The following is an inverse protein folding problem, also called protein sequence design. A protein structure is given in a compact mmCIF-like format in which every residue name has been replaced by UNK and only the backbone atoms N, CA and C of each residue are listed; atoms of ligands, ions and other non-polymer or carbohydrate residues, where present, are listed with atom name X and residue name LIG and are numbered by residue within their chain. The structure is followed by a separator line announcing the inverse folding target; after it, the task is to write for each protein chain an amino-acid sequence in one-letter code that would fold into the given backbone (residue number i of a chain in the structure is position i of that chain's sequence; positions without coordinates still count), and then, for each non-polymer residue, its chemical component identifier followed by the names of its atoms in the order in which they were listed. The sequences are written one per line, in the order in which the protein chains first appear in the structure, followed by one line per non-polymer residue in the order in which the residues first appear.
data_IF_606308160734
#
_entry.id   IF_606308160734
#
_cell.length_a   1.000
_cell.length_b   1.000
_cell.length_c   1.000
_cell.angle_alpha   90.00
_cell.angle_beta   90.00
_cell.angle_gamma   90.00
#
_symmetry.space_group_name_H-M   'P 1'
#
loop_
_entity.id
_entity.type
_entity.pdbx_description
1 polymer ?
#
# COMPACT_ATOMS: atom_id res chain seq x y z
N UNK A 1 -47.14 34.92 20.90
CA UNK A 1 -45.91 34.42 21.79
C UNK A 1 -46.32 32.78 21.19
N UNK A 2 -45.35 32.35 20.18
CA UNK A 2 -45.18 31.49 19.19
C UNK A 2 -44.58 31.00 18.14
N UNK A 3 -43.24 31.94 18.14
CA UNK A 3 -41.69 31.52 17.70
C UNK A 3 -40.92 31.19 17.80
N UNK A 4 -40.67 30.51 19.16
CA UNK A 4 -39.64 30.15 20.14
C UNK A 4 -39.72 28.57 20.51
N UNK A 5 -40.65 27.65 20.04
CA UNK A 5 -40.42 26.07 20.06
C UNK A 5 -39.83 25.77 19.01
N UNK A 6 -39.48 25.99 17.63
CA UNK A 6 -38.72 25.41 16.97
C UNK A 6 -37.70 25.98 16.91
N UNK A 7 -37.01 26.62 17.88
CA UNK A 7 -35.52 27.02 17.40
C UNK A 7 -34.61 25.52 18.48
N UNK A 8 -34.03 24.69 17.19
CA UNK A 8 -32.97 24.27 17.35
C UNK A 8 -32.93 23.03 18.72
N UNK A 9 -33.25 21.90 18.13
CA UNK A 9 -32.72 20.56 18.52
C UNK A 9 -32.00 20.02 17.43
N UNK A 10 -31.06 21.52 17.19
CA UNK A 10 -30.10 21.08 16.05
C UNK A 10 -28.76 19.77 16.83
N UNK A 11 -29.06 18.80 17.00
CA UNK A 11 -27.64 18.09 17.03
C UNK A 11 -26.49 18.75 16.17
N UNK A 12 -25.48 19.06 17.09
CA UNK A 12 -24.24 19.95 16.37
C UNK A 12 -23.99 18.69 15.47
N UNK A 13 -23.27 19.34 14.03
CA UNK A 13 -22.45 17.88 13.27
C UNK A 13 -21.70 16.92 13.90
N UNK A 14 -20.78 17.34 14.85
CA UNK A 14 -20.18 16.83 16.11
C UNK A 14 -21.02 15.95 16.62
N UNK A 15 -22.02 16.29 17.61
CA UNK A 15 -22.34 15.65 18.23
C UNK A 15 -23.07 13.91 17.36
N UNK A 16 -23.76 14.68 16.23
CA UNK A 16 -24.39 13.56 15.43
C UNK A 16 -23.67 12.51 14.84
N UNK A 17 -22.44 13.07 14.63
CA UNK A 17 -21.16 12.05 14.27
C UNK A 17 -20.66 10.95 15.08
N UNK A 18 -20.72 11.56 16.23
CA UNK A 18 -20.20 10.06 17.32
C UNK A 18 -21.18 9.48 17.71
N UNK A 19 -22.62 10.70 18.28
CA UNK A 19 -23.68 9.35 18.50
C UNK A 19 -24.02 8.26 17.47
N UNK A 20 -23.89 8.56 15.99
CA UNK A 20 -23.63 7.17 15.13
C UNK A 20 -22.50 6.55 15.21
N UNK A 21 -21.78 6.89 15.92
CA UNK A 21 -20.24 6.01 15.70
C UNK A 21 -20.50 5.07 16.95
N UNK A 22 -21.11 5.88 17.95
CA UNK A 22 -20.99 5.05 19.42
C UNK A 22 -22.35 4.19 19.48
N UNK A 23 -23.19 3.68 18.06
CA UNK A 23 -24.90 3.42 18.51
C UNK A 23 -24.63 2.04 18.84
N UNK A 24 -23.13 1.26 19.07
CA UNK A 24 -23.50 -0.20 18.85
C UNK A 24 -22.26 -0.13 20.00
N UNK A 25 -21.39 0.54 20.65
CA UNK A 25 -20.26 1.06 21.65
C UNK A 25 -20.58 0.71 22.78
N UNK A 26 -20.39 0.52 23.43
CA UNK A 26 -20.03 0.44 24.84
C UNK A 26 -18.63 1.24 25.48
N UNK A 27 -19.10 2.54 25.52
CA UNK A 27 -18.10 3.61 26.14
C UNK A 27 -17.64 3.54 28.01
N UNK A 28 -18.37 2.86 28.13
CA UNK A 28 -18.20 2.37 29.87
C UNK A 28 -16.82 1.67 29.50
N UNK A 29 -16.52 0.67 28.93
CA UNK A 29 -15.44 -0.11 29.07
C UNK A 29 -14.11 0.53 28.09
N UNK A 30 -13.10 -0.13 27.96
CA UNK A 30 -11.62 -0.16 27.74
C UNK A 30 -11.46 0.02 26.56
N UNK A 31 -12.24 -1.08 25.76
CA UNK A 31 -12.45 -1.77 24.64
C UNK A 31 -13.43 -0.75 23.80
N UNK A 32 -14.42 -0.56 24.44
CA UNK A 32 -15.78 0.40 23.81
C UNK A 32 -14.61 1.61 23.18
N UNK A 33 -13.82 2.07 24.29
CA UNK A 33 -13.79 3.74 24.32
C UNK A 33 -12.27 3.70 23.37
N UNK A 34 -11.54 2.42 23.14
CA UNK A 34 -10.57 2.11 22.02
C UNK A 34 -11.24 2.04 20.61
N UNK A 35 -12.67 1.05 20.75
CA UNK A 35 -13.30 0.92 19.13
C UNK A 35 -13.66 2.06 18.84
N UNK A 36 -13.99 2.77 19.59
CA UNK A 36 -14.50 4.34 19.44
C UNK A 36 -13.26 5.12 18.46
N UNK A 37 -12.20 5.34 19.34
CA UNK A 37 -11.02 5.93 18.36
C UNK A 37 -10.56 4.99 17.30
N UNK A 38 -10.51 3.97 17.29
CA UNK A 38 -9.85 3.60 15.54
C UNK A 38 -10.94 3.75 14.45
N UNK A 39 -12.40 3.72 14.70
CA UNK A 39 -13.13 4.02 14.14
C UNK A 39 -13.55 5.60 13.50
N UNK A 40 -13.19 6.58 14.76
CA UNK A 40 -13.79 8.19 14.62
C UNK A 40 -12.19 8.75 13.39
N UNK A 41 -11.02 8.39 14.02
CA UNK A 41 -9.58 8.66 14.02
C UNK A 41 -9.47 8.94 12.33
N UNK A 42 -9.98 7.84 11.29
CA UNK A 42 -9.61 7.54 10.36
C UNK A 42 -10.42 8.73 9.30
N UNK A 43 -12.04 8.71 9.59
CA UNK A 43 -13.07 9.56 9.29
C UNK A 43 -12.67 10.99 9.75
N UNK A 44 -11.93 11.71 10.59
CA UNK A 44 -11.67 12.43 11.14
C UNK A 44 -10.68 13.19 9.82
N UNK A 45 -9.68 12.35 10.00
CA UNK A 45 -8.00 12.24 8.99
C UNK A 45 -8.27 12.89 7.16
N UNK A 46 -10.05 12.56 6.96
CA UNK A 46 -10.53 13.10 6.01
C UNK A 46 -11.19 14.35 5.47
N UNK A 47 -11.22 14.81 6.70
CA UNK A 47 -11.51 16.42 6.76
C UNK A 47 -10.27 16.96 6.42
N UNK A 48 -10.47 18.41 5.57
CA UNK A 48 -9.90 19.41 5.17
C UNK A 48 -9.33 20.10 6.57
N UNK A 49 -8.44 20.41 6.71
CA UNK A 49 -7.27 20.71 8.37
C UNK A 49 -7.62 22.21 8.14
N UNK A 50 -8.07 22.37 9.94
CA UNK A 50 -8.75 24.07 9.90
C UNK A 50 -9.38 23.36 11.18
N UNK A 51 -9.96 24.51 11.96
CA UNK A 51 -10.17 24.54 13.36
C UNK A 51 -11.33 23.24 13.50
N UNK A 52 -12.15 23.28 12.52
CA UNK A 52 -13.03 22.32 13.08
C UNK A 52 -12.58 20.75 13.15
N UNK A 53 -11.35 20.74 12.49
CA UNK A 53 -10.38 19.50 12.42
C UNK A 53 -10.09 18.92 14.08
N UNK A 54 -9.47 20.08 14.60
CA UNK A 54 -8.94 20.14 15.95
C UNK A 54 -10.23 20.40 17.11
N UNK A 55 -10.95 20.74 16.95
CA UNK A 55 -12.40 20.23 17.81
C UNK A 55 -12.65 19.23 17.37
N UNK A 56 -12.93 18.33 16.57
CA UNK A 56 -13.28 16.83 16.20
C UNK A 56 -12.08 16.18 16.65
N UNK A 57 -10.94 16.57 16.99
CA UNK A 57 -10.71 15.39 17.54
C UNK A 57 -9.90 16.38 18.95
N UNK A 58 -10.33 17.20 19.67
CA UNK A 58 -10.56 17.54 20.83
C UNK A 58 -11.83 16.90 21.28
N UNK A 59 -13.07 16.79 20.77
CA UNK A 59 -14.19 15.83 21.29
C UNK A 59 -13.43 14.74 21.52
N UNK A 60 -12.88 13.89 20.33
CA UNK A 60 -12.44 12.31 20.58
C UNK A 60 -11.50 12.03 21.52
N UNK A 61 -10.43 12.81 22.02
CA UNK A 61 -10.03 12.86 23.24
C UNK A 61 -10.70 12.80 24.48
N UNK A 62 -11.69 13.34 24.58
CA UNK A 62 -12.41 13.95 25.75
C UNK A 62 -13.43 12.20 25.91
N UNK A 63 -13.68 12.06 24.81
CA UNK A 63 -14.96 11.05 24.59
C UNK A 63 -14.21 9.46 24.78
N UNK A 64 -12.72 9.29 24.60
CA UNK A 64 -11.67 8.01 24.62
C UNK A 64 -11.10 7.91 25.98
N UNK A 65 -10.81 9.50 27.03
CA UNK A 65 -9.96 9.51 27.86
C UNK A 65 -8.41 9.10 26.87
N UNK A 66 -8.29 9.19 25.61
CA UNK A 66 -7.19 9.14 25.53
C UNK A 66 -6.72 10.47 24.33
N UNK A 67 -5.15 10.95 25.39
CA UNK A 67 -4.97 12.58 25.04
C UNK A 67 -4.95 12.88 23.42
N UNK A 68 -5.42 13.72 23.08
CA UNK A 68 -5.60 14.50 21.22
C UNK A 68 -3.69 14.40 20.52
N UNK A 69 -2.86 14.92 22.27
CA UNK A 69 -1.35 14.55 21.90
C UNK A 69 -0.82 12.89 21.05
N UNK A 70 -1.47 12.01 21.47
CA UNK A 70 -1.33 10.53 21.52
C UNK A 70 -1.74 10.36 20.60
N UNK A 71 -3.08 10.67 19.78
CA UNK A 71 -3.56 10.47 18.97
C UNK A 71 -2.96 11.40 17.62
N UNK A 72 -2.48 12.49 18.02
CA UNK A 72 -1.00 12.94 17.09
C UNK A 72 -0.27 12.42 16.49
N UNK A 73 0.73 11.99 17.96
CA UNK A 73 2.16 11.36 18.28
C UNK A 73 2.04 9.86 16.94
N UNK A 74 0.77 9.12 16.74
CA UNK A 74 0.69 8.60 16.00
C UNK A 74 1.40 8.72 14.63
N UNK A 75 1.57 10.01 14.32
CA UNK A 75 1.47 10.46 13.17
C UNK A 75 3.42 10.33 13.02
N UNK A 76 4.30 10.72 13.97
CA UNK A 76 5.51 10.85 14.17
C UNK A 76 6.20 9.40 14.73
N UNK A 77 5.49 8.14 15.05
CA UNK A 77 6.01 7.42 15.08
C UNK A 77 6.03 6.02 14.31
N UNK A 78 5.32 6.33 12.80
CA UNK A 78 5.54 5.64 11.71
C UNK A 78 6.79 5.79 10.82
N UNK A 79 7.43 6.56 11.11
CA UNK A 79 9.24 6.83 10.97
C UNK A 79 9.98 6.50 11.84
N UNK A 80 10.87 4.75 11.36
CA UNK A 80 11.70 4.13 12.38
C UNK A 80 11.17 3.09 12.88
N UNK A 81 11.11 1.56 11.88
CA UNK A 81 11.37 0.02 11.71
C UNK A 81 11.34 0.22 13.69
N UNK A 82 11.10 -1.66 14.32
CA UNK A 82 10.35 -2.47 13.20
C UNK A 82 9.03 -3.12 13.69
N UNK A 83 8.27 -3.71 12.66
CA UNK A 83 7.12 -4.23 12.93
C UNK A 83 7.14 -5.90 13.23
N UNK A 84 7.44 -6.12 14.66
CA UNK A 84 6.65 -7.94 14.88
C UNK A 84 5.32 -7.69 14.16
N UNK A 85 5.43 -9.02 13.14
CA UNK A 85 4.15 -9.56 12.94
C UNK A 85 3.04 -9.45 14.34
N UNK A 86 1.83 -9.61 14.13
CA UNK A 86 0.74 -10.08 14.28
C UNK A 86 0.72 -10.94 13.04
N UNK A 87 -0.01 -12.43 12.94
CA UNK A 87 -0.45 -13.46 12.16
C UNK A 87 -1.39 -12.89 12.14
N UNK A 88 -1.85 -13.28 10.87
CA UNK A 88 -3.06 -14.24 9.77
C UNK A 88 -4.65 -13.18 10.08
N UNK A 89 -4.10 -12.06 8.54
CA UNK A 89 -5.32 -11.59 7.88
C UNK A 89 -5.25 -11.99 6.52
N UNK A 90 -6.21 -12.92 6.07
CA UNK A 90 -6.23 -13.39 4.90
C UNK A 90 -7.05 -12.55 3.97
N UNK A 91 -6.65 -11.63 3.83
CA UNK A 91 -7.01 -10.00 3.10
C UNK A 91 -5.92 -9.62 2.43
N UNK A 92 -5.42 -10.47 0.94
CA UNK A 92 -5.48 -9.50 -0.34
C UNK A 92 -4.49 -8.06 -0.05
N UNK A 93 -2.91 -8.72 1.07
CA UNK A 93 -2.12 -7.30 1.12
C UNK A 93 -1.40 -7.39 -0.46
N UNK A 94 -1.62 -5.87 -1.03
CA UNK A 94 -0.87 -5.74 -2.21
C UNK A 94 0.37 -5.82 -2.31
N UNK A 95 0.40 -7.09 -2.40
CA UNK A 95 2.14 -7.86 -2.61
C UNK A 95 2.39 -6.11 -3.66
N UNK A 96 3.95 -5.95 -3.68
CA UNK A 96 4.19 -4.88 -4.13
C UNK A 96 4.61 -4.63 -5.49
N UNK A 97 5.13 -6.54 -6.28
CA UNK A 97 4.86 -7.04 -7.81
C UNK A 97 3.49 -7.14 -8.11
N UNK A 98 2.08 -7.30 -7.46
CA UNK A 98 0.79 -7.14 -7.47
C UNK A 98 0.32 -5.97 -8.01
N UNK A 99 1.10 -4.44 -6.94
CA UNK A 99 0.32 -3.56 -7.54
C UNK A 99 0.81 -3.04 -8.27
N UNK A 100 2.35 -3.15 -8.60
CA UNK A 100 2.85 -2.56 -9.96
C UNK A 100 2.39 -3.00 -11.39
N UNK A 101 2.48 -4.39 -10.98
CA UNK A 101 1.29 -4.79 -12.21
C UNK A 101 0.08 -4.49 -12.89
N UNK A 102 -0.75 -4.16 -11.42
CA UNK A 102 -1.92 -3.60 -11.39
C UNK A 102 -1.85 -2.03 -12.20
N UNK A 103 -0.75 -0.74 -11.99
CA UNK A 103 -0.74 0.41 -11.95
C UNK A 103 -0.33 -0.30 -13.63
N UNK A 104 0.48 -0.80 -14.16
CA UNK A 104 0.95 -0.87 -15.69
C UNK A 104 -0.10 -1.26 -16.36
N UNK A 105 -1.45 -2.08 -15.83
CA UNK A 105 -1.84 -2.57 -16.48
C UNK A 105 -3.40 -1.29 -16.81
N UNK A 106 -3.19 -0.49 -15.93
CA UNK A 106 -3.86 0.88 -15.69
C UNK A 106 -3.07 1.65 -17.01
N UNK A 107 -1.88 1.62 -17.06
CA UNK A 107 -1.21 3.16 -17.14
C UNK A 107 0.32 2.06 -17.79
N UNK A 108 0.34 1.74 -19.15
CA UNK A 108 1.58 0.89 -19.86
C UNK A 108 2.63 2.03 -19.51
N UNK A 109 2.71 3.07 -20.37
CA UNK A 109 3.66 4.04 -19.91
C UNK A 109 4.79 4.26 -19.17
N UNK A 110 4.10 3.69 -17.47
CA UNK A 110 4.73 3.86 -16.86
C UNK A 110 5.96 3.05 -16.32
N UNK A 111 5.82 1.48 -17.59
CA UNK A 111 6.92 0.90 -17.97
C UNK A 111 8.29 1.87 -18.36
N UNK A 112 8.41 3.07 -18.95
CA UNK A 112 8.94 3.74 -19.45
C UNK A 112 9.87 4.50 -18.82
N UNK A 113 9.63 4.48 -17.07
CA UNK A 113 10.17 5.17 -16.23
C UNK A 113 11.07 4.26 -15.81
N UNK A 114 10.78 2.72 -15.83
CA UNK A 114 11.69 1.63 -15.20
C UNK A 114 12.90 1.21 -16.03
N UNK A 115 14.49 2.15 -15.42
CA UNK A 115 15.75 1.76 -15.39
C UNK A 115 15.59 0.50 -14.85
N UNK A 116 17.38 0.17 -15.30
CA UNK A 116 18.00 -1.13 -14.76
C UNK A 116 16.84 -2.51 -14.10
N UNK A 117 16.53 -3.14 -14.67
CA UNK A 117 14.66 -3.85 -13.79
C UNK A 117 15.24 -5.15 -13.93
N UNK A 118 17.25 -5.46 -13.66
CA UNK A 118 17.96 -6.69 -14.08
C UNK A 118 17.48 -7.32 -12.44
N UNK A 119 17.58 -6.44 -11.30
CA UNK A 119 17.89 -6.40 -10.25
C UNK A 119 16.10 -7.42 -9.60
N UNK A 120 15.09 -7.20 -10.47
CA UNK A 120 14.20 -8.01 -10.01
C UNK A 120 13.88 -9.41 -10.50
N UNK A 121 14.94 -9.46 -11.52
CA UNK A 121 14.95 -11.57 -11.60
C UNK A 121 15.46 -12.14 -10.31
N UNK A 122 16.08 -11.31 -9.35
CA UNK A 122 16.93 -11.79 -8.29
C UNK A 122 15.85 -12.06 -6.89
N UNK A 123 14.92 -11.37 -7.14
CA UNK A 123 13.96 -11.29 -5.88
C UNK A 123 13.30 -12.90 -6.26
N UNK A 124 13.37 -13.61 -5.07
CA UNK A 124 12.54 -14.49 -4.58
C UNK A 124 11.39 -14.47 -4.76
N UNK A 125 10.54 -14.11 -5.58
CA UNK A 125 8.85 -13.37 -5.36
C UNK A 125 8.27 -14.00 -6.60
N UNK A 126 7.03 -14.16 -5.97
CA UNK A 126 6.07 -14.69 -7.01
C UNK A 126 5.50 -13.60 -7.71
N UNK A 127 5.61 -13.84 -8.83
CA UNK A 127 5.38 -13.07 -9.89
C UNK A 127 6.27 -11.91 -10.24
N UNK A 128 7.54 -11.98 -10.02
CA UNK A 128 8.75 -10.91 -10.04
C UNK A 128 8.90 -11.54 -12.18
N UNK A 129 9.09 -12.54 -12.15
CA UNK A 129 9.37 -12.64 -13.65
C UNK A 129 8.53 -12.18 -14.46
N UNK A 130 7.17 -12.65 -14.50
CA UNK A 130 6.20 -11.88 -15.09
C UNK A 130 5.78 -9.91 -15.20
N UNK A 131 6.06 -9.82 -13.71
CA UNK A 131 6.58 -8.17 -13.99
C UNK A 131 7.44 -7.75 -15.16
N UNK A 132 8.90 -8.15 -14.62
CA UNK A 132 9.93 -8.14 -15.67
C UNK A 132 9.63 -8.08 -17.14
N UNK A 133 8.77 -9.51 -17.33
CA UNK A 133 8.46 -9.67 -18.96
C UNK A 133 7.45 -7.94 -18.88
N UNK A 134 6.76 -8.00 -18.36
CA UNK A 134 5.49 -7.18 -18.62
C UNK A 134 6.03 -5.90 -19.08
N UNK A 135 7.52 -5.47 -17.93
CA UNK A 135 8.45 -3.99 -18.52
C UNK A 135 8.93 -4.40 -19.53
N UNK A 136 9.63 -4.90 -20.07
CA UNK A 136 10.25 -5.51 -21.32
C UNK A 136 9.04 -5.63 -22.49
N UNK A 137 8.18 -5.97 -22.32
CA UNK A 137 7.49 -5.89 -23.43
C UNK A 137 6.21 -4.40 -23.87
N UNK A 138 6.43 -3.96 -22.64
CA UNK A 138 5.41 -2.39 -22.57
C UNK A 138 6.92 -1.55 -23.47
N UNK A 139 8.05 -1.55 -23.28
CA UNK A 139 9.19 -0.76 -23.26
C UNK A 139 9.64 -1.28 -24.62
N UNK A 140 9.32 -2.54 -25.63
CA UNK A 140 9.95 -3.01 -26.98
C UNK A 140 8.33 -1.90 -27.83
N UNK A 141 7.37 -1.52 -27.46
CA UNK A 141 5.89 -1.35 -28.10
C UNK A 141 5.56 0.29 -27.52
N UNK A 142 6.12 1.18 -27.18
CA UNK A 142 5.67 2.50 -26.53
C UNK A 142 4.22 2.74 -26.93
N UNK A 143 3.35 3.24 -26.04
CA UNK A 143 1.68 3.34 -26.83
C UNK A 143 0.97 1.95 -27.43
N UNK A 144 1.23 0.53 -26.14
CA UNK A 144 0.46 -0.19 -26.31
C UNK A 144 -0.87 0.11 -25.09
N UNK A 145 -2.01 -0.81 -25.18
CA UNK A 145 -2.36 -0.44 -24.13
C UNK A 145 -2.50 -1.55 -23.09
N UNK A 146 -3.86 -1.69 -22.05
CA UNK A 146 -4.56 -3.27 -21.65
C UNK A 146 -4.45 -4.27 -21.90
N UNK A 147 -5.54 -4.12 -23.27
CA UNK A 147 -6.27 -5.17 -24.05
C UNK A 147 -4.90 -5.88 -24.88
N UNK A 148 -4.47 -5.26 -25.38
CA UNK A 148 -2.84 -5.77 -26.39
C UNK A 148 -2.04 -6.69 -25.42
N UNK A 149 -1.57 -6.35 -24.15
CA UNK A 149 -1.07 -6.86 -23.02
C UNK A 149 -1.69 -8.00 -22.67
N UNK A 150 -3.52 -7.77 -22.30
CA UNK A 150 -4.50 -9.16 -21.84
C UNK A 150 -3.89 -10.50 -23.11
N UNK A 151 -4.36 -9.79 -23.98
CA UNK A 151 -4.07 -10.86 -25.44
C UNK A 151 -2.91 -11.49 -25.81
N UNK A 152 -1.68 -10.60 -25.67
CA UNK A 152 -0.46 -11.73 -25.37
C UNK A 152 -0.39 -12.60 -24.98
N UNK A 153 -1.33 -12.67 -23.02
CA UNK A 153 -0.68 -13.84 -22.09
C UNK A 153 -2.05 -14.47 -22.12
N UNK A 154 -3.31 -14.34 -22.91
CA UNK A 154 -4.17 -15.05 -23.35
C UNK A 154 -4.22 -16.52 -23.01
N UNK A 155 -2.82 -16.89 -23.84
CA UNK A 155 -2.58 -18.33 -23.68
C UNK A 155 -2.03 -18.66 -22.30
N UNK A 156 -1.72 -18.60 -21.32
CA UNK A 156 -0.95 -18.48 -20.77
C UNK A 156 -1.59 -18.57 -19.46
N UNK A 157 -0.82 -19.50 -18.16
CA UNK A 157 -1.67 -20.15 -16.42
C UNK A 157 -1.73 -18.33 -15.98
N UNK A 158 -1.06 -17.10 -16.29
CA UNK A 158 -1.32 -15.96 -16.09
C UNK A 158 -2.47 -14.90 -16.88
N UNK A 159 -3.24 -15.72 -17.21
CA UNK A 159 -4.13 -14.84 -18.08
C UNK A 159 -5.54 -14.39 -16.90
N UNK A 160 -5.80 -15.67 -16.53
CA UNK A 160 -7.06 -15.57 -15.31
C UNK A 160 -6.77 -14.22 -14.65
N UNK A 161 -5.32 -13.90 -14.10
CA UNK A 161 -4.89 -12.92 -12.74
C UNK A 161 -5.04 -11.96 -13.43
N UNK A 162 -3.96 -11.52 -14.64
CA UNK A 162 -3.53 -10.51 -15.22
C UNK A 162 -5.37 -9.67 -15.79
N UNK A 163 -6.16 -10.72 -15.96
CA UNK A 163 -7.66 -10.24 -16.24
C UNK A 163 -8.32 -9.71 -14.96
N UNK A 164 -7.81 -10.23 -13.98
CA UNK A 164 -8.33 -9.81 -12.37
C UNK A 164 -7.56 -8.47 -12.09
N UNK A 165 -6.52 -8.17 -12.08
CA UNK A 165 -5.55 -6.99 -11.75
C UNK A 165 -6.10 -6.31 -12.81
N UNK A 166 -6.25 -5.90 -14.26
CA UNK A 166 -7.07 -5.27 -15.22
C UNK A 166 -7.86 -4.79 -14.72
N UNK A 167 -8.83 -5.21 -13.96
CA UNK A 167 -10.61 -4.90 -13.09
C UNK A 167 -10.35 -4.18 -11.86
N UNK A 168 -9.24 -4.35 -11.55
CA UNK A 168 -9.32 -3.98 -9.60
C UNK A 168 -9.19 -2.57 -9.86
N UNK A 169 -9.99 -1.57 -9.09
CA UNK A 169 -9.87 -0.63 -8.49
C UNK A 169 -8.60 -0.24 -8.38
N UNK A 170 -8.27 1.23 -8.72
CA UNK A 170 -6.99 1.77 -8.06
C UNK A 170 -7.89 3.35 -7.69
N UNK A 171 -7.53 3.35 -6.26
CA UNK A 171 -8.04 4.24 -5.69
C UNK A 171 -6.52 5.18 -5.46
N UNK A 172 -5.95 5.81 -6.20
CA UNK A 172 -4.95 6.37 -6.21
C UNK A 172 -5.80 7.57 -7.25
N UNK A 173 -5.35 9.48 -7.32
CA UNK A 173 -5.22 9.91 -7.85
C UNK A 173 -4.32 9.59 -9.55
N UNK A 174 -4.56 10.17 -10.66
CA UNK A 174 -4.07 10.27 -12.27
C UNK A 174 -2.78 10.56 -11.75
N UNK A 175 -2.53 11.74 -10.89
CA UNK A 175 -0.69 12.27 -10.78
C UNK A 175 0.02 11.87 -9.49
N UNK A 176 -0.31 10.81 -8.73
CA UNK A 176 -0.17 9.85 -7.98
C UNK A 176 0.59 8.71 -8.28
N UNK A 177 0.01 8.15 -9.61
CA UNK A 177 0.13 6.87 -10.57
C UNK A 177 1.84 6.76 -10.41
N UNK A 178 1.95 7.93 -11.39
CA UNK A 178 3.50 7.56 -11.39
C UNK A 178 4.32 7.44 -10.22
N UNK A 179 4.58 8.19 -9.02
CA UNK A 179 5.18 8.70 -8.37
C UNK A 179 5.00 7.51 -7.29
N UNK A 180 3.96 6.49 -7.08
CA UNK A 180 3.80 5.50 -6.14
C UNK A 180 4.66 4.12 -7.47
N UNK A 181 3.78 3.86 -8.90
CA UNK A 181 5.20 3.34 -9.47
C UNK A 181 6.54 3.51 -8.90
N UNK A 182 6.69 4.57 -9.34
CA UNK A 182 8.26 4.76 -9.01
C UNK A 182 8.49 4.21 -7.76
N UNK A 183 8.51 4.61 -6.83
CA UNK A 183 8.48 4.58 -5.32
C UNK A 183 8.46 2.83 -4.96
N UNK A 184 7.66 2.19 -5.62
CA UNK A 184 7.11 0.78 -5.13
C UNK A 184 8.29 0.03 -6.20
N UNK A 185 8.47 0.75 -7.52
CA UNK A 185 9.75 -0.44 -8.21
C UNK A 185 11.11 -0.04 -7.66
N UNK A 186 11.10 1.10 -7.27
CA UNK A 186 12.33 1.57 -6.66
C UNK A 186 12.81 0.50 -5.33
N UNK A 187 11.87 0.52 -4.10
CA UNK A 187 12.31 -0.16 -3.47
C UNK A 187 12.18 -1.92 -3.31
N UNK A 188 11.75 -2.37 -4.41
CA UNK A 188 11.73 -3.51 -5.27
C UNK A 188 13.38 -3.54 -5.64
N UNK A 189 14.14 -2.88 -6.75
CA UNK A 189 15.03 -3.01 -6.87
C UNK A 189 16.38 -2.65 -6.21
N UNK A 190 16.00 -1.78 -5.10
CA UNK A 190 16.91 -2.10 -3.64
C UNK A 190 16.64 -2.86 -3.16
N UNK A 191 15.70 -3.91 -2.98
CA UNK A 191 15.84 -5.34 -2.36
C UNK A 191 16.46 -6.18 -2.96
N UNK A 192 16.49 -6.09 -4.00
CA UNK A 192 16.93 -7.31 -5.35
C UNK A 192 18.52 -6.72 -5.07
N UNK A 193 18.81 -5.56 -5.38
CA UNK A 193 20.00 -4.81 -4.98
C UNK A 193 20.95 -5.82 -4.02
N UNK A 194 20.27 -5.02 -2.78
CA UNK A 194 20.69 -5.93 -1.74
C UNK A 194 20.71 -7.37 -1.44
N UNK A 195 20.13 -7.79 -1.85
CA UNK A 195 19.88 -9.98 -1.67
C UNK A 195 20.92 -9.87 -2.28
N UNK A 196 21.52 -9.51 -4.06
CA UNK A 196 22.95 -9.98 -4.27
C UNK A 196 23.82 -10.17 -3.46
N UNK A 197 24.05 -8.46 -2.36
CA UNK A 197 24.81 -7.82 -1.71
C UNK A 197 25.21 -8.97 -0.61
N UNK A 198 24.00 -9.17 -0.09
CA UNK A 198 24.08 -10.37 0.80
C UNK A 198 24.82 -11.69 0.24
N UNK A 199 24.08 -12.27 -0.45
CA UNK A 199 24.52 -13.66 -0.92
C UNK A 199 26.27 -13.41 -1.32
N UNK A 200 26.53 -12.21 -1.94
CA UNK A 200 28.14 -12.14 -2.17
C UNK A 200 29.04 -12.49 -0.82
N UNK A 201 28.62 -10.96 0.25
CA UNK A 201 28.98 -11.13 1.75
C UNK A 201 29.42 -12.35 2.38
N UNK A 202 27.70 -13.12 2.04
CA UNK A 202 27.93 -14.87 2.76
C UNK A 202 28.95 -15.40 1.77
N UNK A 203 29.18 -15.49 0.44
CA UNK A 203 29.74 -16.24 -0.28
C UNK A 203 31.55 -16.05 0.19
N UNK A 204 32.31 -14.68 0.51
CA UNK A 204 32.59 -14.55 0.46
C UNK A 204 33.46 -14.72 2.09
N UNK A 205 32.43 -14.55 3.01
CA UNK A 205 32.47 -15.52 4.61
C UNK A 205 32.30 -17.15 4.35
N UNK A 206 32.21 -17.56 3.48
CA UNK A 206 32.31 -18.90 3.48
C UNK A 206 31.59 -19.90 3.91
N UNK A 207 30.77 -19.33 4.09
CA UNK A 207 29.01 -19.45 5.13
C UNK A 207 28.56 -20.66 3.75
N UNK A 208 27.79 -21.07 3.14
CA UNK A 208 27.62 -22.03 2.84
C UNK A 208 25.99 -21.62 1.99
N UNK A 209 25.91 -21.56 0.77
CA UNK A 209 24.40 -20.87 -0.35
C UNK A 209 23.97 -22.26 -0.49
N UNK A 210 22.51 -21.84 -0.25
CA UNK A 210 21.58 -23.17 -0.73
C UNK A 210 21.83 -23.11 -2.38
N UNK A 211 20.81 -23.82 -3.01
CA UNK A 211 20.99 -23.80 -4.07
C UNK A 211 20.54 -23.04 -5.01
N UNK A 212 19.13 -22.30 -4.19
CA UNK A 212 18.18 -21.09 -4.53
C UNK A 212 18.92 -19.93 -5.31
N UNK A 213 20.02 -19.53 -3.61
CA UNK A 213 21.18 -18.81 -3.71
C UNK A 213 22.34 -18.74 -4.46
N UNK A 214 22.71 -19.89 -5.10
CA UNK A 214 23.43 -19.92 -5.89
C UNK A 214 22.89 -19.59 -7.31
N UNK A 215 21.73 -19.70 -7.19
CA UNK A 215 21.12 -19.67 -9.07
C UNK A 215 20.92 -18.02 -8.86
N UNK A 216 20.12 -17.37 -7.77
CA UNK A 216 20.43 -16.10 -7.70
C UNK A 216 21.79 -15.53 -8.40
N UNK A 217 22.62 -15.98 -7.42
CA UNK A 217 24.37 -15.59 -7.71
C UNK A 217 24.49 -16.05 -9.55
N UNK A 218 24.54 -17.07 -9.80
CA UNK A 218 24.74 -17.18 -11.36
C UNK A 218 24.16 -16.09 -12.21
N UNK A 219 22.92 -16.35 -12.28
CA UNK A 219 21.78 -15.29 -13.05
C UNK A 219 22.56 -14.23 -12.65
N UNK A 220 23.04 -13.15 -12.10
CA UNK A 220 23.00 -11.45 -11.88
C UNK A 220 24.40 -11.73 -12.68
N UNK A 221 25.64 -12.88 -12.28
CA UNK A 221 26.88 -13.03 -13.24
C UNK A 221 26.61 -13.12 -14.62
N UNK A 222 25.65 -13.99 -15.25
CA UNK A 222 25.22 -13.91 -16.69
C UNK A 222 25.35 -12.72 -17.50
N UNK A 223 24.68 -12.12 -16.72
CA UNK A 223 23.82 -10.93 -17.48
C UNK A 223 25.01 -9.62 -17.31
N UNK A 224 25.71 -9.69 -16.70
CA UNK A 224 27.13 -8.61 -16.14
C UNK A 224 27.76 -8.96 -16.85
N UNK A 225 27.75 -9.64 -17.94
CA UNK A 225 29.35 -10.22 -18.82
C UNK A 225 28.97 -10.17 -20.59
#
# INVERSE_FOLDING_TARGET
MGFEQLALKSQTLSEFFYARLAQDIDLGTADGRSRLAQLAQPLIQRLPGGVFHELMLSMLAEKTGVSAERLEQVKQLESEKPLKRPEKAKGYQKTPIRHLITLLLQRPELALQAEDIEPLGELDMPGAQLLMELLEFIRARPNIHAGVILEHWRDTDYASHLMKLAQAPVELEEHRLEAEFSDTLNRLLESGRSEIKRLTEKLAQGEPLSDAEKEILRNAAVKNS
#
